data_IF_651150940187
#
_entry.id   IF_651150940187
#
_cell.length_a   1.000
_cell.length_b   1.000
_cell.length_c   1.000
_cell.angle_alpha   90.00
_cell.angle_beta   90.00
_cell.angle_gamma   90.00
#
_symmetry.space_group_name_H-M   'P 1'
#
loop_
_entity.id
_entity.type
_entity.pdbx_description
1 polymer ?
#
# COMPACT_ATOMS: atom_id res chain seq x y z
N UNK A 1 -23.25 56.53 20.42
CA UNK A 1 -23.92 55.51 19.91
C UNK A 1 -22.50 55.47 18.85
N UNK A 2 -22.31 53.98 18.63
CA UNK A 2 -21.51 53.21 17.76
C UNK A 2 -22.13 52.32 17.10
N UNK A 3 -22.91 52.20 15.83
CA UNK A 3 -23.63 50.52 15.36
C UNK A 3 -22.40 49.97 14.85
N UNK A 4 -21.89 48.48 15.27
CA UNK A 4 -21.11 48.26 14.62
C UNK A 4 -21.61 46.38 13.82
N UNK A 5 -21.92 47.25 12.18
CA UNK A 5 -22.73 46.33 11.45
C UNK A 5 -21.55 45.13 11.40
N UNK A 6 -22.40 44.02 11.41
CA UNK A 6 -21.76 42.42 11.44
C UNK A 6 -21.72 42.40 9.86
N UNK A 7 -20.14 42.02 9.29
CA UNK A 7 -19.91 41.54 8.04
C UNK A 7 -20.72 40.16 7.98
N UNK A 8 -21.76 39.61 8.19
CA UNK A 8 -22.13 38.33 7.79
C UNK A 8 -22.06 37.63 6.54
N UNK A 9 -21.00 37.53 5.67
CA UNK A 9 -21.15 37.26 4.10
C UNK A 9 -19.95 36.33 3.64
N UNK A 10 -18.84 36.29 4.85
CA UNK A 10 -17.14 35.63 4.38
C UNK A 10 -18.40 33.91 4.79
N UNK A 11 -19.21 33.19 4.79
CA UNK A 11 -19.22 31.70 5.69
C UNK A 11 -20.04 30.83 4.45
N UNK A 12 -19.87 31.88 3.33
CA UNK A 12 -20.60 30.74 1.79
C UNK A 12 -19.80 29.99 0.99
N UNK A 13 -18.36 30.43 1.20
CA UNK A 13 -17.29 29.96 0.35
C UNK A 13 -16.89 28.40 0.44
N UNK A 14 -17.48 27.80 1.81
CA UNK A 14 -16.74 26.45 2.08
C UNK A 14 -17.93 25.15 2.05
N UNK A 15 -18.41 25.17 1.05
CA UNK A 15 -19.36 24.37 0.65
C UNK A 15 -19.38 23.58 -0.84
N UNK A 16 -18.62 24.00 -1.39
CA UNK A 16 -18.50 23.33 -3.32
C UNK A 16 -17.52 22.63 -3.31
N UNK A 17 -16.70 21.91 -2.17
CA UNK A 17 -15.50 20.27 -2.55
C UNK A 17 -16.63 19.43 -2.14
N UNK A 18 -17.29 18.98 -3.32
CA UNK A 18 -17.90 17.96 -3.58
C UNK A 18 -16.47 17.16 -4.06
N UNK A 19 -16.48 15.85 -3.39
CA UNK A 19 -15.26 15.22 -3.96
C UNK A 19 -15.88 14.58 -5.32
N UNK A 20 -15.94 14.72 -6.30
CA UNK A 20 -16.32 14.10 -7.53
C UNK A 20 -16.17 12.91 -7.26
N UNK A 21 -16.87 12.15 -7.36
CA UNK A 21 -16.38 10.46 -6.96
C UNK A 21 -15.62 10.07 -8.33
N UNK A 22 -14.37 10.24 -8.91
CA UNK A 22 -13.58 9.39 -9.78
C UNK A 22 -13.67 8.69 -10.05
N UNK A 23 -14.32 7.68 -10.90
CA UNK A 23 -14.36 6.07 -11.15
C UNK A 23 -12.81 6.12 -11.58
N UNK A 24 -12.92 5.00 -10.71
CA UNK A 24 -11.76 4.17 -10.86
C UNK A 24 -11.19 3.68 -12.45
N UNK A 25 -10.13 3.70 -12.80
CA UNK A 25 -10.34 3.31 -13.96
C UNK A 25 -9.28 2.24 -14.24
N UNK A 26 -9.46 1.18 -14.94
CA UNK A 26 -8.28 0.27 -15.15
C UNK A 26 -7.18 0.43 -15.57
N UNK A 27 -6.34 1.29 -15.91
CA UNK A 27 -5.29 2.25 -15.83
C UNK A 27 -4.81 2.23 -14.58
N UNK A 28 -5.57 3.05 -13.51
CA UNK A 28 -5.02 3.15 -12.13
C UNK A 28 -5.02 1.84 -11.32
N UNK A 29 -5.93 0.79 -11.75
CA UNK A 29 -5.58 -0.61 -11.28
C UNK A 29 -4.29 -1.39 -11.51
N UNK A 30 -3.79 -0.79 -12.34
CA UNK A 30 -2.88 -1.46 -13.25
C UNK A 30 -1.59 -0.73 -12.20
N UNK A 31 -1.50 0.84 -12.11
CA UNK A 31 -0.34 1.52 -11.35
C UNK A 31 -0.63 1.56 -10.68
N UNK A 32 -1.43 0.82 -9.39
CA UNK A 32 -1.71 0.52 -8.13
C UNK A 32 -1.17 -1.02 -8.00
N UNK A 33 -1.74 -1.84 -8.92
CA UNK A 33 -0.94 -3.20 -8.87
C UNK A 33 0.61 -3.34 -9.15
N UNK A 34 1.12 -2.49 -10.20
CA UNK A 34 2.51 -2.71 -10.65
C UNK A 34 2.97 -1.72 -8.45
N UNK A 35 2.24 -1.07 -8.07
CA UNK A 35 3.44 0.10 -7.28
C UNK A 35 3.44 -1.25 -5.80
N UNK A 36 2.06 -2.43 -5.93
CA UNK A 36 2.07 -2.99 -4.73
C UNK A 36 3.39 -4.17 -4.81
N UNK A 37 3.57 -4.48 -6.19
CA UNK A 37 4.27 -5.37 -6.28
C UNK A 37 5.54 -4.83 -6.31
N UNK A 38 5.72 -3.97 -6.72
CA UNK A 38 7.66 -3.19 -6.26
C UNK A 38 7.58 -3.43 -4.95
N UNK A 39 6.74 -2.95 -3.90
CA UNK A 39 6.62 -2.32 -2.54
C UNK A 39 6.81 -3.30 -1.98
N UNK A 40 6.40 -4.44 -2.47
CA UNK A 40 6.76 -6.19 -1.80
C UNK A 40 7.95 -6.79 -2.35
N UNK A 41 8.59 -6.27 -3.02
CA UNK A 41 10.43 -6.69 -3.68
C UNK A 41 10.82 -5.95 -2.99
N UNK A 42 10.76 -4.76 -2.48
CA UNK A 42 11.47 -4.14 -1.36
C UNK A 42 11.57 -4.74 -0.49
N UNK A 43 10.49 -4.91 0.16
CA UNK A 43 10.82 -5.57 1.64
C UNK A 43 11.38 -6.61 1.70
N UNK A 44 10.72 -7.87 0.57
CA UNK A 44 11.44 -8.68 1.11
C UNK A 44 12.80 -8.20 0.67
N UNK A 45 13.86 -7.80 -0.27
CA UNK A 45 15.20 -7.44 -0.56
C UNK A 45 15.76 -7.04 0.49
N UNK A 46 15.55 -5.78 1.01
CA UNK A 46 15.07 -4.99 2.88
C UNK A 46 15.76 -6.54 4.04
N UNK A 47 14.34 -7.19 3.77
CA UNK A 47 14.30 -8.49 4.97
C UNK A 47 15.27 -9.33 4.83
N UNK A 48 15.93 -9.85 3.47
CA UNK A 48 16.76 -10.77 3.10
C UNK A 48 18.56 -10.52 3.20
N UNK A 49 18.38 -8.97 3.11
CA UNK A 49 19.59 -8.48 2.59
C UNK A 49 20.58 -8.38 4.34
N UNK A 50 19.16 -8.43 5.34
CA UNK A 50 19.60 -8.04 6.56
C UNK A 50 19.61 -9.84 7.38
N UNK A 51 18.60 -10.58 7.13
CA UNK A 51 19.18 -11.60 7.51
C UNK A 51 20.15 -12.33 7.19
N UNK A 52 20.46 -12.37 6.10
CA UNK A 52 21.48 -12.86 5.09
C UNK A 52 23.08 -12.33 5.86
N UNK A 53 22.63 -11.31 6.04
CA UNK A 53 24.32 -10.48 6.69
C UNK A 53 24.36 -10.94 7.90
N UNK A 54 23.29 -11.41 8.89
CA UNK A 54 23.47 -11.71 10.06
C UNK A 54 23.97 -13.23 10.02
N UNK A 55 23.62 -14.06 9.00
CA UNK A 55 23.66 -15.46 8.92
C UNK A 55 25.37 -15.28 8.57
N UNK A 56 25.73 -14.75 7.65
CA UNK A 56 27.09 -14.52 7.63
C UNK A 56 28.50 -14.16 8.83
N UNK A 57 27.72 -13.71 9.69
CA UNK A 57 28.56 -13.10 10.81
C UNK A 57 28.03 -13.95 12.03
N UNK A 58 27.07 -15.15 12.03
CA UNK A 58 27.28 -16.28 12.79
C UNK A 58 28.15 -17.58 12.30
N UNK A 59 28.59 -17.78 14.00
CA UNK A 59 28.85 -19.12 13.86
C UNK A 59 28.92 -20.46 15.04
N UNK A 60 27.46 -19.90 15.51
CA UNK A 60 26.49 -20.89 16.02
C UNK A 60 25.24 -21.28 15.24
N UNK A 61 25.29 -22.49 15.09
CA UNK A 61 24.84 -23.62 14.24
C UNK A 61 23.28 -23.32 14.49
N UNK A 62 22.77 -23.04 15.55
CA UNK A 62 21.33 -22.80 16.53
C UNK A 62 21.35 -21.53 15.87
N UNK A 63 21.72 -20.61 15.96
CA UNK A 63 21.25 -19.13 15.67
C UNK A 63 20.98 -19.37 14.17
N UNK A 64 22.47 -19.77 13.13
CA UNK A 64 22.24 -20.14 12.03
C UNK A 64 21.31 -20.90 11.42
N UNK A 65 20.81 -21.76 11.88
CA UNK A 65 19.16 -22.43 11.85
C UNK A 65 17.79 -21.79 12.08
N UNK A 66 18.03 -20.68 13.14
CA UNK A 66 16.58 -19.91 13.10
C UNK A 66 16.92 -18.62 12.20
N UNK A 67 18.30 -18.43 11.48
CA UNK A 67 17.90 -17.22 10.84
C UNK A 67 17.29 -17.82 9.14
N UNK A 68 18.11 -19.31 9.02
CA UNK A 68 17.45 -19.62 7.55
C UNK A 68 15.98 -20.06 7.91
N UNK A 69 15.56 -20.35 9.16
CA UNK A 69 13.82 -20.14 9.08
C UNK A 69 13.42 -19.11 8.59
N UNK A 70 13.70 -18.05 9.29
CA UNK A 70 13.55 -16.56 8.97
C UNK A 70 13.69 -16.40 7.90
N UNK A 71 14.59 -16.79 6.39
CA UNK A 71 14.84 -16.20 5.64
C UNK A 71 13.08 -16.86 4.66
N UNK A 72 13.47 -18.30 4.61
CA UNK A 72 11.83 -19.15 4.38
C UNK A 72 10.71 -18.80 5.01
N UNK A 73 10.41 -18.01 5.94
CA UNK A 73 9.59 -16.68 6.71
C UNK A 73 8.91 -15.62 5.49
N UNK A 74 10.59 -14.79 5.22
CA UNK A 74 10.34 -13.78 4.32
C UNK A 74 9.26 -14.24 3.11
N UNK A 75 10.14 -15.42 2.72
CA UNK A 75 9.66 -15.36 1.07
C UNK A 75 8.34 -15.94 1.48
N UNK A 76 7.91 -16.90 1.87
CA UNK A 76 6.77 -17.08 2.25
C UNK A 76 5.68 -16.23 2.11
N UNK A 77 5.69 -15.04 2.86
CA UNK A 77 5.16 -13.92 3.61
C UNK A 77 5.07 -13.34 2.29
N UNK A 78 6.33 -13.14 1.28
CA UNK A 78 6.19 -12.20 -0.14
C UNK A 78 5.33 -12.66 -0.72
N UNK A 79 5.07 -14.65 -1.05
CA UNK A 79 4.12 -14.97 -2.05
C UNK A 79 2.38 -15.04 -1.49
N UNK A 80 2.42 -14.58 -0.05
CA UNK A 80 1.04 -14.00 0.30
C UNK A 80 0.41 -12.95 -0.08
N UNK A 81 1.75 -12.12 0.29
CA UNK A 81 1.34 -10.71 0.19
C UNK A 81 1.02 -10.20 -1.54
N UNK A 82 1.83 -11.23 -2.71
CA UNK A 82 1.80 -11.49 -4.09
C UNK A 82 0.15 -11.51 -4.24
N UNK A 83 -0.22 -12.82 -3.45
CA UNK A 83 -1.46 -13.61 -3.88
C UNK A 83 -2.72 -12.30 -3.71
N UNK A 84 -2.41 -11.53 -2.19
CA UNK A 84 -3.39 -10.91 -2.13
C UNK A 84 -3.43 -9.58 -2.96
N UNK A 85 -2.47 -8.87 -3.64
CA UNK A 85 -2.08 -7.83 -4.38
C UNK A 85 -2.88 -8.35 -5.45
N UNK A 86 -2.63 -9.54 -6.39
CA UNK A 86 -3.56 -9.93 -7.28
C UNK A 86 -4.97 -9.76 -7.43
N UNK A 87 -5.23 -10.78 -5.93
CA UNK A 87 -6.87 -10.96 -5.60
C UNK A 87 -7.55 -9.01 -6.01
N UNK A 88 -6.34 -8.40 -4.71
CA UNK A 88 -7.24 -6.78 -5.04
C UNK A 88 -7.03 -5.76 -6.65
N UNK A 89 -5.97 -6.98 -7.26
CA UNK A 89 -6.41 -5.99 -8.59
C UNK A 89 -7.64 -6.47 -9.53
N UNK A 90 -7.38 -8.08 -9.37
CA UNK A 90 -8.84 -8.36 -10.17
C UNK A 90 -9.94 -8.09 -9.62
N UNK A 91 -10.34 -7.57 -8.45
CA UNK A 91 -11.14 -6.86 -7.97
C UNK A 91 -11.70 -5.24 -8.28
N UNK A 92 -10.68 -4.72 -8.15
CA UNK A 92 -10.27 -3.43 -8.61
C UNK A 92 -10.65 -3.24 -10.15
N UNK A 93 -9.83 -3.97 -11.17
CA UNK A 93 -10.62 -4.00 -12.46
C UNK A 93 -11.68 -4.68 -12.82
N UNK A 94 -12.64 -5.19 -12.00
CA UNK A 94 -14.11 -5.87 -11.98
C UNK A 94 -14.43 -4.37 -11.52
N UNK A 95 -14.46 -4.07 -11.00
CA UNK A 95 -15.50 -2.95 -10.26
C UNK A 95 -14.96 -1.15 -11.46
N UNK A 96 -14.09 -1.19 -11.85
CA UNK A 96 -14.08 -0.41 -13.04
C UNK A 96 -14.33 -0.90 -14.32
N UNK A 97 -14.54 -1.99 -14.59
CA UNK A 97 -15.64 -1.99 -15.31
C UNK A 97 -16.75 -2.69 -15.46
N UNK A 98 -17.05 -2.45 -14.02
CA UNK A 98 -19.01 -2.29 -13.57
C UNK A 98 -19.42 -0.93 -13.96
N UNK A 99 -18.43 0.12 -14.30
CA UNK A 99 -18.64 1.67 -14.02
C UNK A 99 -18.80 2.30 -12.14
N UNK A 100 -18.49 1.34 -11.29
CA UNK A 100 -18.21 2.00 -10.08
C UNK A 100 -19.50 1.75 -9.26
N UNK A 101 -20.69 1.03 -10.38
CA UNK A 101 -21.78 0.84 -8.64
C UNK A 101 -21.94 -0.33 -8.45
#
# INVERSE_FOLDING_TARGET
MRKIILPAVALAALLTAFPSSARISVAECEADYAAMVAEIERNRESSLTELNRELRFTSDDEHAAALNHQIEQAWHMEEMFLGNAAIAYRDCVKYAESGGS
#
